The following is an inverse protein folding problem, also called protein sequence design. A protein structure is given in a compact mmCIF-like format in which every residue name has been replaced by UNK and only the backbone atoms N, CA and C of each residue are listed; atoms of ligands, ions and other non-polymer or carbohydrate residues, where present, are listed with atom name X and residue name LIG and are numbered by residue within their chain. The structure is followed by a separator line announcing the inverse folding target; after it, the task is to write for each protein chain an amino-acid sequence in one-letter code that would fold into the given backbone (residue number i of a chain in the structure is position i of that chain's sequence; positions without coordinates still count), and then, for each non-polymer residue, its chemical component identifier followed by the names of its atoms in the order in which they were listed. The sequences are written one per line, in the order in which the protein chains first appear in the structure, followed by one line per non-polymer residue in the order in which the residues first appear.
data_IF_354579034254
#
_entry.id   IF_354579034254
#
_cell.length_a   1.000
_cell.length_b   1.000
_cell.length_c   1.000
_cell.angle_alpha   90.00
_cell.angle_beta   90.00
_cell.angle_gamma   90.00
#
_symmetry.space_group_name_H-M   'P 1'
#
loop_
_entity.id
_entity.type
_entity.pdbx_description
1 polymer ?
#
# COMPACT_ATOMS: atom_id res chain seq x y z
N UNK A 1 3.26 23.43 -12.64
CA UNK A 1 2.16 22.52 -11.18
C UNK A 1 2.43 20.97 -11.13
N UNK A 2 3.33 21.22 -10.44
CA UNK A 2 3.64 19.62 -9.82
C UNK A 2 3.00 18.93 -9.16
N UNK A 3 2.03 18.36 -9.79
CA UNK A 3 1.39 16.98 -9.50
C UNK A 3 2.07 15.99 -8.33
N UNK A 4 2.70 16.66 -7.56
CA UNK A 4 3.20 15.75 -6.34
C UNK A 4 1.73 14.95 -6.25
N UNK A 5 1.99 13.66 -6.53
CA UNK A 5 1.35 12.64 -6.16
C UNK A 5 1.41 12.50 -4.42
N UNK A 6 0.53 12.74 -3.98
CA UNK A 6 0.52 12.07 -2.40
C UNK A 6 0.57 11.05 -2.39
N UNK A 7 1.91 10.27 -2.09
CA UNK A 7 2.04 8.77 -1.96
C UNK A 7 0.88 8.14 -1.08
N UNK A 8 0.55 8.99 -0.29
CA UNK A 8 -0.16 8.14 1.04
C UNK A 8 -1.44 8.67 1.14
N UNK A 9 -2.84 7.91 1.69
CA UNK A 9 -3.69 8.19 1.14
C UNK A 9 -4.04 8.60 2.78
N UNK A 10 -5.08 9.48 2.94
CA UNK A 10 -5.73 10.17 4.31
C UNK A 10 -6.15 9.11 5.10
N UNK A 11 -6.67 9.24 6.47
CA UNK A 11 -7.52 7.82 7.08
C UNK A 11 -8.51 7.45 6.26
N UNK A 12 -9.57 8.97 5.96
CA UNK A 12 -10.72 8.62 5.65
C UNK A 12 -10.64 7.50 4.52
N UNK A 13 -9.76 8.18 3.26
CA UNK A 13 -9.29 7.25 2.05
C UNK A 13 -9.12 5.89 2.30
N UNK A 14 -8.20 5.61 2.98
CA UNK A 14 -7.58 4.53 3.88
C UNK A 14 -8.82 3.38 4.24
N UNK A 15 -9.46 3.93 4.87
CA UNK A 15 -10.90 2.75 5.78
C UNK A 15 -11.80 2.69 4.51
N UNK A 16 -11.57 3.26 3.30
CA UNK A 16 -12.38 3.00 2.13
C UNK A 16 -11.78 1.95 1.04
N UNK A 17 -10.48 1.65 1.15
CA UNK A 17 -9.35 1.44 0.29
C UNK A 17 -8.80 -0.16 0.74
N UNK A 18 -9.16 0.03 2.35
CA UNK A 18 -8.51 -1.08 3.05
C UNK A 18 -9.42 -2.45 2.37
N UNK A 19 -10.64 -2.41 2.51
CA UNK A 19 -11.65 -3.58 2.26
C UNK A 19 -11.84 -3.99 0.73
N UNK A 20 -11.35 -3.27 -0.01
CA UNK A 20 -11.27 -3.03 -1.40
C UNK A 20 -9.97 -3.49 -1.75
N UNK A 21 -8.56 -3.57 -1.42
CA UNK A 21 -7.48 -4.20 -1.27
C UNK A 21 -7.69 -5.93 -1.00
N UNK A 22 -8.21 -5.84 0.38
CA UNK A 22 -8.70 -7.42 1.01
C UNK A 22 -9.18 -8.15 -0.26
N UNK A 23 -10.57 -7.50 -0.66
CA UNK A 23 -10.75 -8.05 -1.92
C UNK A 23 -10.33 -8.56 -3.16
N UNK A 24 -9.95 -7.74 -3.78
CA UNK A 24 -8.62 -8.13 -4.77
C UNK A 24 -7.65 -8.78 -4.39
N UNK A 25 -7.09 -8.83 -3.34
CA UNK A 25 -5.42 -9.84 -3.02
C UNK A 25 -6.39 -11.05 -3.46
N UNK A 26 -5.22 -11.78 -3.98
CA UNK A 26 -5.94 -13.28 -4.15
C UNK A 26 -5.47 -13.87 -2.46
N UNK A 27 -6.03 -15.11 -2.17
CA UNK A 27 -6.25 -15.90 -1.28
C UNK A 27 -4.85 -16.33 -0.53
N UNK A 28 -3.55 -15.96 -0.76
CA UNK A 28 -2.60 -16.94 -0.44
C UNK A 28 -2.03 -17.05 0.96
N UNK A 29 -1.96 -18.82 1.03
CA UNK A 29 -1.65 -19.06 2.30
C UNK A 29 -0.66 -18.51 2.61
N UNK A 30 -0.52 -17.81 3.76
CA UNK A 30 -0.05 -16.62 4.77
C UNK A 30 1.42 -18.04 5.02
N UNK A 31 2.59 -17.75 4.06
CA UNK A 31 3.74 -18.48 4.72
C UNK A 31 4.69 -17.79 5.49
N UNK A 32 4.38 -16.42 5.89
CA UNK A 32 5.02 -15.69 6.77
C UNK A 32 3.94 -14.91 7.14
N UNK A 33 3.86 -14.58 9.07
CA UNK A 33 3.56 -12.92 9.08
C UNK A 33 3.84 -11.99 9.14
N UNK A 34 3.23 -11.04 8.04
CA UNK A 34 3.63 -9.92 8.11
C UNK A 34 3.62 -8.77 9.48
N UNK A 35 5.11 -8.72 10.30
CA UNK A 35 4.97 -7.93 10.65
C UNK A 35 4.39 -6.24 10.64
N UNK A 36 4.38 -6.25 9.51
CA UNK A 36 4.30 -4.38 9.21
C UNK A 36 2.80 -4.57 9.06
N UNK A 37 2.06 -3.00 9.29
CA UNK A 37 0.88 -2.54 8.86
C UNK A 37 0.68 -2.72 7.05
N UNK A 38 -0.60 -3.01 7.22
CA UNK A 38 -0.68 -2.83 5.53
C UNK A 38 -0.64 -1.73 4.85
N UNK A 39 -0.91 -0.90 5.28
CA UNK A 39 -0.58 0.71 4.85
C UNK A 39 0.42 1.06 4.67
N UNK A 40 1.82 0.77 5.32
CA UNK A 40 2.70 0.67 5.63
C UNK A 40 3.47 0.00 4.51
N UNK A 41 3.21 -0.70 4.21
CA UNK A 41 3.38 -2.00 2.69
C UNK A 41 3.02 -0.88 1.52
N UNK A 42 1.63 -0.95 1.86
CA UNK A 42 0.91 0.17 0.39
C UNK A 42 2.00 1.88 0.11
N UNK A 43 1.65 2.08 1.37
CA UNK A 43 2.97 3.58 1.33
C UNK A 43 4.47 3.28 0.93
N UNK A 44 4.82 2.28 0.92
CA UNK A 44 6.41 2.04 0.74
C UNK A 44 6.22 1.58 -1.21
N UNK A 45 5.58 0.90 -1.69
CA UNK A 45 5.50 0.88 -3.03
C UNK A 45 5.79 1.81 -3.96
N UNK A 46 4.93 3.00 -4.16
CA UNK A 46 5.45 4.37 -5.18
C UNK A 46 6.59 4.65 -4.69
N UNK A 47 7.37 4.66 -3.64
CA UNK A 47 8.91 4.66 -3.39
C UNK A 47 9.73 3.86 -3.96
N UNK A 48 9.45 2.76 -3.86
CA UNK A 48 10.35 1.66 -4.72
C UNK A 48 10.11 1.86 -6.51
N UNK A 49 8.59 2.04 -6.72
CA UNK A 49 8.90 2.25 -7.87
C UNK A 49 9.45 3.15 -8.48
N UNK A 50 9.64 4.84 -7.88
CA UNK A 50 10.10 6.21 -8.25
C UNK A 50 11.52 5.95 -8.29
N UNK A 51 12.17 5.22 -7.09
CA UNK A 51 13.51 4.99 -7.06
C UNK A 51 14.17 4.17 -7.88
N UNK A 52 13.54 2.81 -7.95
CA UNK A 52 13.91 1.97 -8.32
C UNK A 52 14.38 0.86 -7.23
N UNK A 53 15.18 -0.38 -7.71
CA UNK A 53 16.07 -0.88 -6.31
C UNK A 53 17.49 -0.24 -6.52
N UNK A 54 17.78 -0.01 -5.71
CA UNK A 54 19.00 0.67 -5.52
C UNK A 54 19.85 -0.49 -4.73
#
# INVERSE_FOLDING_TARGET
MLMAYSSNLTDAEWEIFEPLLQEILPTKKQTRLTNWPKRDIFNGIPYQLKNGCN
#
